data_IF_656410353430
#
_entry.id   IF_656410353430
#
_cell.length_a   1.000
_cell.length_b   1.000
_cell.length_c   1.000
_cell.angle_alpha   90.00
_cell.angle_beta   90.00
_cell.angle_gamma   90.00
#
_symmetry.space_group_name_H-M   'P 1'
#
loop_
_entity.id
_entity.type
_entity.pdbx_description
1 polymer ?
#
# COMPACT_ATOMS: atom_id res chain seq x y z
N UNK A 1 -34.12 5.30 28.89
CA UNK A 1 -33.81 4.15 27.82
C UNK A 1 -35.15 5.15 26.83
N UNK A 2 -35.18 6.07 26.67
CA UNK A 2 -36.05 6.63 25.76
C UNK A 2 -35.98 6.24 24.22
N UNK A 3 -37.14 5.60 23.87
CA UNK A 3 -37.33 5.03 22.09
C UNK A 3 -37.80 6.21 21.41
N UNK A 4 -37.03 7.03 20.61
CA UNK A 4 -38.18 7.49 20.24
C UNK A 4 -38.97 6.96 18.77
N UNK A 5 -39.95 6.91 19.01
CA UNK A 5 -40.84 6.08 18.11
C UNK A 5 -41.25 6.95 16.95
N UNK A 6 -40.24 6.32 15.99
CA UNK A 6 -40.39 7.45 14.76
C UNK A 6 -42.01 6.81 14.15
N UNK A 7 -42.95 8.13 13.78
CA UNK A 7 -44.30 8.03 13.13
C UNK A 7 -44.52 7.41 11.91
N UNK A 8 -45.38 7.29 11.63
CA UNK A 8 -45.53 6.57 10.18
C UNK A 8 -44.99 7.26 8.89
N UNK A 9 -45.06 8.75 9.58
CA UNK A 9 -44.70 9.81 8.44
C UNK A 9 -42.96 10.19 8.43
N UNK A 10 -42.18 9.63 9.43
CA UNK A 10 -41.40 10.07 9.39
C UNK A 10 -40.70 8.64 8.56
N UNK A 11 -41.27 7.58 8.97
CA UNK A 11 -40.14 6.01 8.51
C UNK A 11 -40.57 6.58 6.88
N UNK A 12 -41.80 7.36 6.26
CA UNK A 12 -42.44 7.37 4.81
C UNK A 12 -41.17 8.41 4.01
N UNK A 13 -41.08 9.62 5.04
CA UNK A 13 -39.85 10.57 4.82
C UNK A 13 -38.85 9.75 4.60
N UNK A 14 -38.14 8.62 5.73
CA UNK A 14 -36.67 7.84 5.36
C UNK A 14 -37.16 7.62 3.94
N UNK A 15 -38.02 6.66 3.80
CA UNK A 15 -38.14 5.94 2.74
C UNK A 15 -37.81 6.44 1.08
N UNK A 16 -38.36 7.71 1.22
CA UNK A 16 -38.68 8.06 0.30
C UNK A 16 -37.35 8.80 -0.24
N UNK A 17 -36.49 9.42 0.65
CA UNK A 17 -34.54 10.16 0.79
C UNK A 17 -33.92 8.82 0.25
N UNK A 18 -34.20 7.49 0.83
CA UNK A 18 -33.28 6.83 0.41
C UNK A 18 -33.57 5.84 -0.87
N UNK A 19 -34.92 6.01 -1.27
CA UNK A 19 -35.15 5.63 -2.96
C UNK A 19 -34.75 6.84 -3.55
N UNK A 20 -34.52 7.92 -3.28
CA UNK A 20 -33.97 9.18 -4.06
C UNK A 20 -32.59 8.91 -4.72
N UNK A 21 -31.69 8.55 -3.29
CA UNK A 21 -30.38 8.17 -3.14
C UNK A 21 -30.35 7.01 -3.91
N UNK A 22 -31.00 6.01 -3.80
CA UNK A 22 -30.78 5.10 -4.47
C UNK A 22 -30.55 5.01 -6.06
N UNK A 23 -31.72 6.10 -6.82
CA UNK A 23 -31.60 6.32 -8.02
C UNK A 23 -30.85 6.95 -8.68
N UNK A 24 -30.14 7.87 -7.76
CA UNK A 24 -28.81 8.35 -7.96
C UNK A 24 -27.49 7.66 -7.81
N UNK A 25 -27.80 7.00 -7.32
CA UNK A 25 -26.91 5.97 -7.34
C UNK A 25 -26.52 4.96 -8.32
N UNK A 26 -27.53 4.79 -8.83
CA UNK A 26 -27.91 3.51 -10.10
C UNK A 26 -28.00 4.30 -11.38
N UNK A 27 -27.96 6.07 -11.49
CA UNK A 27 -27.08 6.64 -12.54
C UNK A 27 -25.63 6.93 -12.61
N UNK A 28 -24.89 7.09 -11.41
CA UNK A 28 -23.33 7.14 -11.44
C UNK A 28 -23.10 5.86 -11.55
N UNK A 29 -23.71 4.68 -11.08
CA UNK A 29 -22.73 3.38 -11.29
C UNK A 29 -23.61 3.66 -13.34
N UNK A 30 -24.36 3.97 -13.55
CA UNK A 30 -23.88 3.25 -15.27
C UNK A 30 -23.10 4.53 -16.00
N UNK A 31 -22.75 5.15 -15.24
CA UNK A 31 -21.60 6.40 -16.10
C UNK A 31 -20.33 6.28 -15.52
N UNK A 32 -20.32 5.18 -14.67
CA UNK A 32 -18.54 4.67 -14.31
C UNK A 32 -18.45 3.37 -14.99
N UNK A 33 -16.98 3.51 -15.72
CA UNK A 33 -16.64 2.25 -16.16
C UNK A 33 -15.38 1.83 -15.36
N UNK A 34 -15.79 0.47 -15.17
CA UNK A 34 -14.91 -0.51 -14.29
C UNK A 34 -13.90 -0.92 -15.04
N UNK A 35 -12.58 -0.68 -14.59
CA UNK A 35 -11.63 -1.50 -15.55
C UNK A 35 -10.88 -2.64 -14.79
N UNK A 36 -10.47 -3.80 -15.37
CA UNK A 36 -9.63 -4.65 -14.85
C UNK A 36 -8.46 -5.03 -15.30
N UNK A 37 -7.66 -4.75 -14.92
CA UNK A 37 -6.37 -4.86 -15.57
C UNK A 37 -6.23 -6.52 -14.89
N UNK A 38 -5.24 -7.10 -16.16
CA UNK A 38 -5.14 -8.67 -16.03
C UNK A 38 -3.70 -8.94 -16.33
N UNK A 39 -2.66 -9.62 -15.75
CA UNK A 39 -1.13 -9.79 -15.94
C UNK A 39 -0.80 -10.92 -14.78
N UNK A 40 0.50 -11.10 -14.74
CA UNK A 40 1.45 -12.15 -14.04
C UNK A 40 1.62 -11.20 -12.95
N UNK A 41 2.49 -11.78 -11.65
CA UNK A 41 2.89 -11.05 -10.61
C UNK A 41 4.24 -10.28 -11.56
N UNK A 42 4.11 -9.18 -10.65
CA UNK A 42 5.27 -7.57 -10.77
C UNK A 42 5.31 -7.70 -13.14
N UNK A 43 4.37 -7.69 -13.30
CA UNK A 43 4.11 -7.19 -15.14
C UNK A 43 3.90 -5.41 -15.16
N UNK A 44 4.23 -5.09 -14.20
CA UNK A 44 4.07 -3.92 -14.10
C UNK A 44 2.31 -3.16 -14.07
N UNK A 45 1.56 -3.83 -13.36
CA UNK A 45 0.26 -3.22 -12.92
C UNK A 45 -0.13 -2.29 -11.98
N UNK A 46 0.68 -2.47 -10.92
CA UNK A 46 0.92 -1.39 -9.85
C UNK A 46 1.55 -0.21 -10.71
N UNK A 47 2.54 0.07 -11.66
CA UNK A 47 3.23 0.98 -12.24
C UNK A 47 1.80 1.53 -12.93
N UNK A 48 0.95 1.09 -13.65
CA UNK A 48 -0.07 1.85 -14.42
C UNK A 48 -0.68 2.65 -13.32
N UNK A 49 -1.22 1.55 -12.66
CA UNK A 49 -2.09 2.54 -11.39
C UNK A 49 -1.59 3.90 -10.79
N UNK A 50 -0.30 3.83 -10.54
CA UNK A 50 0.80 5.27 -10.24
C UNK A 50 0.36 5.88 -11.09
N UNK A 51 0.75 5.38 -12.58
CA UNK A 51 0.81 6.49 -13.85
C UNK A 51 -0.70 7.08 -13.89
N UNK A 52 -1.53 6.46 -13.86
CA UNK A 52 -2.78 6.77 -13.89
C UNK A 52 -3.69 8.17 -12.57
N UNK A 53 -3.16 7.61 -11.42
CA UNK A 53 -3.39 8.78 -10.55
C UNK A 53 -2.15 9.68 -10.64
N UNK A 54 -1.04 9.82 -11.18
CA UNK A 54 -0.45 10.77 -11.53
C UNK A 54 -1.26 12.21 -12.69
N UNK A 55 -1.41 10.63 -13.30
CA UNK A 55 -1.86 12.10 -14.72
C UNK A 55 -3.71 12.42 -14.78
N UNK A 56 -4.15 11.59 -14.23
CA UNK A 56 -5.91 12.10 -14.29
C UNK A 56 -6.69 12.42 -12.53
N UNK A 57 -5.60 11.69 -11.50
CA UNK A 57 -5.83 12.61 -10.07
C UNK A 57 -5.35 13.37 -9.62
N UNK A 58 -5.41 13.84 -8.73
CA UNK A 58 -4.37 15.07 -7.97
C UNK A 58 -3.32 14.64 -7.44
N UNK A 59 -2.63 13.24 -7.72
CA UNK A 59 -1.01 12.97 -7.22
C UNK A 59 -1.11 11.89 -6.35
N UNK A 60 -0.10 12.04 -5.58
CA UNK A 60 0.12 11.59 -4.33
C UNK A 60 0.17 12.43 -3.23
N UNK A 61 -0.84 11.95 -2.07
CA UNK A 61 -1.07 12.74 -0.71
C UNK A 61 0.21 12.74 0.13
N UNK A 62 0.77 13.60 0.76
CA UNK A 62 1.57 13.37 2.08
C UNK A 62 1.91 12.41 2.85
N UNK A 63 0.54 11.49 3.07
CA UNK A 63 0.57 10.38 3.83
C UNK A 63 0.89 9.20 2.83
N UNK A 64 0.50 9.37 1.60
CA UNK A 64 1.63 8.02 0.52
C UNK A 64 2.76 8.11 0.44
N UNK A 65 3.35 9.15 0.29
CA UNK A 65 4.53 9.63 0.85
C UNK A 65 5.26 8.93 1.68
N UNK A 66 5.15 8.95 2.65
CA UNK A 66 5.29 8.88 4.22
C UNK A 66 5.35 7.02 3.70
N UNK A 67 4.33 6.46 3.30
CA UNK A 67 4.13 4.96 3.10
C UNK A 67 4.91 4.47 1.80
N UNK A 68 5.18 5.31 0.79
CA UNK A 68 6.67 5.06 -0.32
C UNK A 68 7.83 4.83 0.47
N UNK A 69 8.07 6.11 1.05
CA UNK A 69 9.32 6.06 2.19
C UNK A 69 9.61 4.65 2.94
N UNK A 70 8.80 3.77 3.67
CA UNK A 70 8.65 2.44 4.43
C UNK A 70 9.15 1.91 3.33
N UNK A 71 7.71 1.59 2.12
CA UNK A 71 8.24 0.21 1.04
C UNK A 71 9.58 0.60 -0.25
N UNK A 72 10.22 1.88 -0.18
CA UNK A 72 11.15 2.02 -0.90
C UNK A 72 12.55 1.50 0.30
N UNK A 73 12.59 1.86 1.26
CA UNK A 73 13.80 1.22 2.07
C UNK A 73 13.29 -0.47 2.47
N UNK A 74 11.99 -0.67 2.13
CA UNK A 74 11.92 -2.33 2.59
C UNK A 74 12.81 -3.20 1.22
N UNK A 75 11.88 -1.97 -0.27
CA UNK A 75 12.60 -2.91 -1.22
C UNK A 75 14.18 -3.04 -1.24
N UNK A 76 15.00 -2.13 -0.82
CA UNK A 76 16.38 -1.93 -0.62
C UNK A 76 16.70 -3.11 0.14
N UNK A 77 16.18 -2.88 1.29
CA UNK A 77 16.71 -4.08 2.05
C UNK A 77 16.38 -5.84 1.66
N UNK A 78 15.74 -6.02 1.32
CA UNK A 78 15.13 -7.43 0.57
C UNK A 78 16.09 -7.32 -0.95
N UNK A 79 16.12 -6.38 -1.37
CA UNK A 79 16.87 -6.60 -2.65
C UNK A 79 18.59 -6.90 -2.07
N UNK A 80 19.17 -6.45 -0.90
CA UNK A 80 20.18 -6.74 -0.66
C UNK A 80 20.59 -7.84 -0.09
N UNK A 81 19.31 -8.43 0.18
CA UNK A 81 19.44 -9.53 1.12
C UNK A 81 19.48 -10.67 0.04
N UNK A 82 18.26 -10.61 -1.25
CA UNK A 82 18.41 -11.29 -2.57
C UNK A 82 20.04 -11.69 -3.01
N UNK A 83 20.79 -10.42 -3.26
CA UNK A 83 22.02 -10.13 -3.86
C UNK A 83 22.90 -10.92 -3.35
N UNK A 84 22.96 -10.80 -1.79
CA UNK A 84 23.70 -11.35 -0.90
C UNK A 84 23.99 -13.19 -0.88
N UNK A 85 22.73 -13.76 -0.64
CA UNK A 85 21.65 -15.17 -0.51
C UNK A 85 22.04 -15.73 -2.18
N UNK A 86 22.07 -14.98 -3.58
CA UNK A 86 22.54 -14.86 -4.71
C UNK A 86 23.98 -15.77 -4.83
N UNK A 87 24.87 -14.22 -4.64
CA UNK A 87 25.98 -14.46 -4.06
C UNK A 87 26.77 -15.80 -3.73
N UNK A 88 25.83 -16.12 -2.64
CA UNK A 88 26.63 -17.07 -1.87
C UNK A 88 26.04 -18.88 -3.08
N UNK A 89 25.07 -18.44 -3.31
CA UNK A 89 24.14 -19.98 -3.91
C UNK A 89 24.98 -19.64 -5.49
N UNK A 90 25.45 -18.62 -6.07
CA UNK A 90 26.27 -18.44 -7.00
C UNK A 90 27.80 -19.09 -6.92
N UNK A 91 28.26 -18.99 -5.86
CA UNK A 91 29.44 -19.42 -5.38
C UNK A 91 30.27 -17.84 -5.93
N UNK A 92 29.88 -16.79 -6.21
CA UNK A 92 30.26 -15.56 -6.01
C UNK A 92 30.63 -14.79 -5.07
N UNK A 93 31.31 -14.97 -3.82
CA UNK A 93 31.15 -14.32 -2.86
C UNK A 93 32.08 -12.43 -2.87
N UNK A 94 30.79 -11.89 -1.92
CA UNK A 94 31.30 -10.55 -1.99
C UNK A 94 33.46 -10.86 -1.30
N UNK A 95 34.38 -9.71 -2.19
CA UNK A 95 35.54 -9.22 -1.98
C UNK A 95 35.34 -9.36 -0.68
N UNK A 96 36.67 -10.18 -0.29
CA UNK A 96 37.25 -10.32 1.45
C UNK A 96 38.32 -9.40 1.83
N UNK A 97 38.19 -8.12 1.03
CA UNK A 97 38.47 -6.68 1.00
C UNK A 97 38.24 -6.73 2.22
N UNK A 98 38.87 -5.17 3.37
CA UNK A 98 38.54 -5.03 4.77
C UNK A 98 37.77 -4.23 4.32
N UNK A 99 37.69 -3.21 3.65
CA UNK A 99 36.35 -2.00 3.73
C UNK A 99 34.83 -3.07 3.02
N UNK A 100 35.11 -4.08 2.03
CA UNK A 100 33.67 -4.69 1.91
C UNK A 100 33.14 -5.38 3.47
N UNK A 101 33.84 -6.31 3.68
CA UNK A 101 33.59 -6.94 5.39
C UNK A 101 33.32 -6.04 6.05
N UNK A 102 33.99 -4.87 6.21
CA UNK A 102 33.24 -3.66 7.42
C UNK A 102 32.06 -3.44 7.30
N UNK A 103 31.95 -3.06 5.61
CA UNK A 103 30.33 -2.95 4.93
C UNK A 103 29.27 -4.05 5.62
N UNK A 104 29.64 -5.28 5.23
CA UNK A 104 29.04 -6.19 5.66
C UNK A 104 28.88 -6.62 6.75
N UNK A 105 29.32 -6.04 7.79
CA UNK A 105 29.51 -6.49 9.64
C UNK A 105 28.13 -5.44 9.74
N UNK A 106 28.72 -4.23 8.97
CA UNK A 106 27.11 -3.10 9.05
C UNK A 106 26.05 -3.17 9.33
N UNK A 107 25.94 -3.84 7.33
CA UNK A 107 24.57 -4.11 7.06
C UNK A 107 23.76 -4.95 7.93
N UNK A 108 24.59 -5.98 8.57
CA UNK A 108 23.81 -7.43 9.06
C UNK A 108 23.81 -6.67 10.30
N UNK A 109 24.57 -6.09 10.99
CA UNK A 109 24.28 -5.81 12.40
C UNK A 109 22.92 -4.26 12.14
N UNK A 110 22.83 -3.63 11.24
CA UNK A 110 21.92 -2.96 11.21
C UNK A 110 20.35 -3.36 10.97
N UNK A 111 20.57 -4.75 10.33
CA UNK A 111 19.27 -5.64 9.68
C UNK A 111 18.56 -6.07 11.49
N UNK A 112 19.34 -6.77 11.74
CA UNK A 112 19.09 -7.22 13.36
C UNK A 112 18.23 -6.05 14.28
N UNK A 113 18.79 -4.67 14.22
CA UNK A 113 18.44 -3.67 15.10
C UNK A 113 16.86 -3.49 14.38
N UNK A 114 16.95 -3.49 12.93
CA UNK A 114 15.66 -2.91 12.59
C UNK A 114 14.49 -3.98 12.24
N UNK A 115 15.07 -5.45 12.34
CA UNK A 115 13.67 -6.05 12.68
C UNK A 115 12.79 -6.21 13.14
N UNK A 116 13.02 -5.74 14.47
CA UNK A 116 12.55 -5.50 15.82
C UNK A 116 11.47 -4.55 15.63
N UNK A 117 11.96 -3.22 15.01
CA UNK A 117 10.92 -2.11 15.29
C UNK A 117 10.02 -2.50 14.01
N UNK A 118 10.19 -2.44 12.54
CA UNK A 118 8.94 -2.83 11.52
C UNK A 118 7.57 -3.53 11.69
N UNK A 119 7.32 -4.30 13.50
CA UNK A 119 6.18 -4.51 14.27
C UNK A 119 5.45 -3.14 14.38
N UNK A 120 5.99 -2.47 15.46
CA UNK A 120 5.40 -1.20 16.02
C UNK A 120 4.64 -0.02 14.88
N UNK A 121 5.07 -0.20 13.58
CA UNK A 121 4.18 1.09 12.83
C UNK A 121 2.92 0.43 12.39
N UNK A 122 1.96 -0.67 13.08
CA UNK A 122 0.90 -0.27 12.44
C UNK A 122 -0.45 -0.34 13.54
N UNK A 123 0.00 0.25 14.76
CA UNK A 123 -1.00 0.88 15.67
C UNK A 123 -1.48 1.97 15.98
N UNK A 124 -0.52 3.45 15.18
CA UNK A 124 -0.78 4.59 15.32
C UNK A 124 -1.33 5.17 14.40
N UNK A 125 -1.76 4.78 13.59
CA UNK A 125 -2.69 5.67 12.36
C UNK A 125 -4.19 5.07 12.53
N UNK A 126 -4.72 4.87 13.27
CA UNK A 126 -6.17 5.08 14.15
C UNK A 126 -6.40 6.17 14.40
#
# INVERSE_FOLDING_TARGET
CGGTEFTPADLARKNSLINRQLERDKIEMKRTLKILLLGGPECGKSTIFKQMKIIHLNGFSDLDYVNFRYLIYSNIMQAMDQLLDAAEMFHFPPDDSPSIRRALNHYRSYKIRYSMSEVELNRELT
#
